data_IF_718293903355
#
_entry.id   IF_718293903355
#
_cell.length_a   1.000
_cell.length_b   1.000
_cell.length_c   1.000
_cell.angle_alpha   90.00
_cell.angle_beta   90.00
_cell.angle_gamma   90.00
#
_symmetry.space_group_name_H-M   'P 1'
#
loop_
_entity.id
_entity.type
_entity.pdbx_description
1 polymer ?
#
# COMPACT_ATOMS: atom_id res chain seq x y z
N UNK A 1 0.07 15.84 60.40
CA UNK A 1 0.26 14.90 59.91
C UNK A 1 -1.02 14.04 59.32
N UNK A 2 -1.49 14.39 57.94
CA UNK A 2 -2.54 14.27 56.86
C UNK A 2 -2.02 12.49 56.40
N UNK A 3 -2.84 11.90 56.74
CA UNK A 3 -2.44 10.50 56.47
C UNK A 3 -3.38 10.17 54.82
N UNK A 4 -2.31 9.91 53.94
CA UNK A 4 -2.69 10.05 52.66
C UNK A 4 -3.40 9.18 52.23
N UNK A 5 -4.64 8.80 51.83
CA UNK A 5 -5.44 7.78 51.67
C UNK A 5 -4.76 6.50 50.60
N UNK A 6 -4.37 5.28 50.81
CA UNK A 6 -4.06 4.30 50.69
C UNK A 6 -3.62 4.10 48.68
N UNK A 7 -5.05 4.62 48.63
CA UNK A 7 -5.41 4.89 46.98
C UNK A 7 -4.27 6.02 46.01
N UNK A 8 -4.24 7.12 46.55
CA UNK A 8 -3.13 8.26 45.96
C UNK A 8 -2.06 7.64 46.00
N UNK A 9 -1.23 6.79 47.20
CA UNK A 9 -0.08 6.60 47.27
C UNK A 9 0.25 5.26 45.80
N UNK A 10 -0.92 4.56 45.95
CA UNK A 10 -0.69 3.40 44.96
C UNK A 10 -0.58 4.21 43.14
N UNK A 11 -1.52 5.04 43.26
CA UNK A 11 -1.41 5.95 41.99
C UNK A 11 0.07 7.09 41.54
N UNK A 12 0.45 7.17 42.29
CA UNK A 12 2.17 8.07 42.56
C UNK A 12 2.88 6.75 42.33
N UNK A 13 2.65 6.05 42.85
CA UNK A 13 3.31 4.86 42.33
C UNK A 13 3.24 4.19 40.67
N UNK A 14 2.21 3.57 40.43
CA UNK A 14 1.96 3.35 39.35
C UNK A 14 2.35 4.35 38.20
N UNK A 15 2.10 5.99 38.24
CA UNK A 15 2.47 6.95 37.77
C UNK A 15 4.45 6.68 37.19
N UNK A 16 4.91 6.89 38.40
CA UNK A 16 6.31 6.27 38.60
C UNK A 16 7.16 4.60 37.87
N UNK A 17 6.28 3.85 37.85
CA UNK A 17 7.03 2.40 37.67
C UNK A 17 6.13 1.82 36.15
N UNK A 18 4.95 2.59 35.47
CA UNK A 18 4.48 2.59 34.15
C UNK A 18 4.66 3.23 33.37
N UNK A 19 6.52 3.13 33.47
CA UNK A 19 7.02 3.71 32.21
C UNK A 19 8.03 3.14 31.02
N UNK A 20 7.59 1.60 31.58
CA UNK A 20 8.44 0.43 30.78
C UNK A 20 7.93 -0.72 30.14
N UNK A 21 6.60 -0.57 30.66
CA UNK A 21 5.94 -2.46 30.34
C UNK A 21 5.47 -2.17 28.97
N UNK A 22 6.06 -3.14 27.87
CA UNK A 22 6.00 -2.47 26.33
C UNK A 22 4.33 -3.04 25.67
N UNK A 23 3.92 -2.66 24.59
CA UNK A 23 3.13 -3.36 23.99
C UNK A 23 3.58 -4.40 23.15
N UNK A 24 3.47 -5.75 23.70
CA UNK A 24 4.24 -6.93 23.83
C UNK A 24 2.36 -7.20 22.66
N UNK A 25 2.40 -6.66 21.55
CA UNK A 25 1.20 -6.37 20.41
C UNK A 25 1.47 -8.32 19.86
N UNK A 26 0.48 -9.11 20.83
CA UNK A 26 0.44 -10.73 20.31
C UNK A 26 0.56 -10.64 18.75
N UNK A 27 1.47 -11.75 17.49
CA UNK A 27 1.39 -11.85 16.94
C UNK A 27 0.59 -12.94 16.37
N UNK A 28 -0.41 -13.50 17.27
CA UNK A 28 -1.65 -14.57 17.09
C UNK A 28 -1.99 -14.36 15.92
N UNK A 29 -2.41 -13.17 15.57
CA UNK A 29 -3.62 -12.80 15.34
C UNK A 29 -2.94 -12.35 13.46
N UNK A 30 -1.85 -12.50 13.10
CA UNK A 30 -1.28 -12.22 12.09
C UNK A 30 -1.11 -13.50 10.92
N UNK A 31 -1.97 -14.43 11.21
CA UNK A 31 -1.91 -15.22 10.50
C UNK A 31 -3.71 -15.26 9.52
N UNK A 32 -4.50 -14.68 9.21
CA UNK A 32 -5.61 -14.79 8.85
C UNK A 32 -5.51 -13.98 7.74
N UNK A 33 -4.10 -12.91 7.57
CA UNK A 33 -4.18 -12.19 5.96
C UNK A 33 -2.74 -13.11 5.09
N UNK A 34 -2.78 -14.66 5.59
CA UNK A 34 -1.71 -15.22 4.80
C UNK A 34 -1.93 -15.63 3.64
N UNK A 35 -3.17 -15.84 3.00
CA UNK A 35 -3.90 -16.15 1.62
C UNK A 35 -3.36 -15.20 0.48
N UNK A 36 -3.39 -14.14 0.31
CA UNK A 36 -2.66 -13.74 -1.10
C UNK A 36 -1.58 -13.37 -1.11
N UNK A 37 -0.73 -13.50 -1.49
CA UNK A 37 1.24 -13.11 -1.97
C UNK A 37 0.77 -12.45 -3.38
N UNK A 38 0.64 -10.95 -3.12
CA UNK A 38 0.13 -10.01 -4.48
C UNK A 38 1.37 -10.72 -5.59
N UNK A 39 1.29 -10.53 -7.07
CA UNK A 39 1.78 -10.69 -7.40
C UNK A 39 3.58 -10.45 -7.85
N UNK A 40 4.87 -10.41 -8.20
CA UNK A 40 5.67 -9.87 -7.97
C UNK A 40 5.53 -8.41 -9.49
N UNK A 41 6.04 -7.33 -8.95
CA UNK A 41 5.81 -6.18 -9.97
C UNK A 41 6.77 -6.81 -11.31
N UNK A 42 6.63 -6.58 -12.79
CA UNK A 42 7.37 -6.16 -13.19
C UNK A 42 9.12 -6.02 -13.25
N UNK A 43 9.88 -6.90 -13.19
CA UNK A 43 11.38 -6.78 -13.51
C UNK A 43 12.07 -5.70 -14.49
N UNK A 44 12.03 -4.10 -13.72
CA UNK A 44 12.43 -3.05 -14.26
C UNK A 44 12.15 -1.83 -13.58
N UNK A 45 11.45 -1.55 -12.57
CA UNK A 45 11.24 -0.13 -11.82
C UNK A 45 12.07 -0.46 -10.99
N UNK A 46 12.46 0.82 -10.78
CA UNK A 46 13.61 1.52 -9.68
C UNK A 46 12.93 2.52 -9.70
N UNK A 47 11.54 2.46 -8.26
CA UNK A 47 10.71 3.57 -8.22
C UNK A 47 11.48 4.39 -7.06
N UNK A 48 11.59 5.52 -7.47
CA UNK A 48 12.38 6.50 -5.82
C UNK A 48 10.77 6.86 -5.38
N UNK A 49 11.14 6.74 -3.44
CA UNK A 49 10.26 7.27 -3.23
C UNK A 49 9.76 8.87 -3.48
N UNK A 50 10.59 9.42 -4.20
CA UNK A 50 10.19 11.17 -4.05
C UNK A 50 9.43 11.13 -5.12
N UNK A 51 9.39 10.08 -6.76
CA UNK A 51 7.83 10.10 -7.45
C UNK A 51 6.81 9.68 -7.17
N UNK A 52 6.67 8.72 -5.64
CA UNK A 52 5.04 8.27 -5.03
C UNK A 52 4.89 9.96 -4.24
N UNK A 53 5.51 10.47 -3.79
CA UNK A 53 5.31 11.71 -3.29
C UNK A 53 4.56 13.02 -4.47
N UNK A 54 5.44 12.72 -5.55
CA UNK A 54 5.29 13.45 -6.58
C UNK A 54 3.53 13.05 -7.25
N UNK A 55 3.69 11.90 -7.28
CA UNK A 55 2.31 11.50 -7.71
C UNK A 55 0.65 11.35 -6.66
N UNK A 56 1.32 11.73 -5.42
CA UNK A 56 0.38 12.25 -4.54
C UNK A 56 0.07 13.46 -4.93
N UNK A 57 1.04 14.12 -4.92
CA UNK A 57 1.48 15.98 -4.88
C UNK A 57 0.75 16.43 -6.26
N UNK A 58 0.76 15.92 -7.31
CA UNK A 58 0.06 16.42 -8.64
C UNK A 58 -1.16 15.91 -8.65
N UNK A 59 -1.52 14.65 -7.99
CA UNK A 59 -3.11 13.90 -8.27
C UNK A 59 -3.58 13.24 -7.30
N UNK A 60 -3.41 14.00 -5.78
CA UNK A 60 -4.10 13.97 -4.87
C UNK A 60 -5.47 14.22 -5.15
N UNK A 61 -5.52 15.41 -5.52
CA UNK A 61 -7.12 15.71 -5.84
C UNK A 61 -7.73 14.65 -6.47
N UNK A 62 -7.61 13.84 -7.71
CA UNK A 62 -7.94 13.04 -8.32
C UNK A 62 -8.43 11.86 -7.41
N UNK A 63 -7.31 11.32 -6.67
CA UNK A 63 -7.74 10.15 -6.26
C UNK A 63 -8.43 10.72 -4.69
N UNK A 64 -8.18 11.42 -4.01
CA UNK A 64 -9.28 11.79 -3.14
C UNK A 64 -10.69 11.27 -2.97
N UNK A 65 -10.87 10.44 -1.86
CA UNK A 65 -12.24 9.96 -1.95
C UNK A 65 -13.36 10.66 -2.34
N UNK A 66 -13.31 12.16 -1.91
CA UNK A 66 -14.74 12.98 -2.04
C UNK A 66 -14.67 13.17 -2.96
N UNK A 67 -13.25 13.55 -4.03
CA UNK A 67 -13.51 14.05 -5.45
C UNK A 67 -14.65 13.87 -6.45
N UNK A 68 -15.08 14.69 -7.59
CA UNK A 68 -15.79 14.21 -8.55
C UNK A 68 -15.08 12.91 -9.45
N UNK A 69 -15.80 11.86 -9.38
CA UNK A 69 -15.24 11.20 -10.47
C UNK A 69 -15.15 11.36 -11.73
N UNK A 70 -15.94 12.11 -12.22
CA UNK A 70 -15.64 12.35 -13.66
C UNK A 70 -14.95 13.59 -13.92
N UNK A 71 -14.04 13.75 -13.28
CA UNK A 71 -12.92 14.56 -14.10
C UNK A 71 -11.53 14.06 -14.35
N UNK A 72 -11.54 14.42 -15.45
CA UNK A 72 -9.57 13.53 -16.47
C UNK A 72 -8.85 14.84 -15.47
N UNK A 73 -8.12 13.73 -14.85
CA UNK A 73 -6.71 14.13 -14.63
C UNK A 73 -6.37 15.22 -15.58
N UNK A 74 -5.57 16.41 -14.97
CA UNK A 74 -4.73 17.20 -15.45
C UNK A 74 -3.47 16.16 -16.34
N UNK A 75 -2.40 17.45 -16.82
CA UNK A 75 -1.11 17.06 -18.20
C UNK A 75 -0.58 16.90 -16.85
N UNK A 76 -0.11 17.58 -16.24
CA UNK A 76 0.70 17.28 -14.73
C UNK A 76 0.90 15.98 -14.08
N UNK A 77 -0.32 15.50 -13.95
CA UNK A 77 -0.87 14.55 -13.20
C UNK A 77 -0.50 13.46 -14.17
N UNK A 78 -0.92 13.20 -15.25
CA UNK A 78 -0.85 12.20 -16.16
C UNK A 78 0.88 12.09 -16.47
N UNK A 79 1.76 13.10 -16.87
CA UNK A 79 3.41 13.21 -16.60
C UNK A 79 3.40 11.93 -15.50
N UNK A 80 3.21 12.59 -14.66
CA UNK A 80 3.99 11.56 -13.08
C UNK A 80 3.01 10.29 -13.37
N UNK A 81 1.69 10.51 -13.36
CA UNK A 81 1.21 8.93 -13.82
C UNK A 81 1.60 8.07 -14.40
N UNK A 82 2.80 7.98 -15.61
CA UNK A 82 3.20 7.39 -16.89
C UNK A 82 4.47 7.63 -16.12
N UNK A 83 5.70 8.27 -15.61
CA UNK A 83 6.60 7.87 -14.62
C UNK A 83 6.47 6.68 -13.88
N UNK A 84 5.28 6.81 -12.73
CA UNK A 84 5.10 5.89 -11.72
C UNK A 84 4.64 4.40 -11.77
N UNK A 85 5.49 3.45 -10.43
CA UNK A 85 4.37 2.53 -10.51
C UNK A 85 3.27 2.43 -10.00
N UNK A 86 2.03 2.29 -10.50
CA UNK A 86 0.83 2.40 -9.90
C UNK A 86 0.49 1.16 -9.38
N UNK A 87 1.17 0.18 -9.63
CA UNK A 87 0.97 -1.19 -9.08
C UNK A 87 1.46 -0.92 -7.59
N UNK A 88 3.05 -0.17 -7.58
CA UNK A 88 3.33 -0.21 -6.26
C UNK A 88 2.53 0.51 -5.37
N UNK A 89 2.34 1.92 -5.84
CA UNK A 89 1.45 2.84 -5.49
C UNK A 89 0.07 2.14 -4.39
N UNK A 90 -0.44 1.25 -5.30
CA UNK A 90 -1.35 0.47 -4.55
C UNK A 90 -1.39 -0.88 -3.25
N UNK A 91 -0.38 -1.09 -3.88
CA UNK A 91 0.27 -1.88 -2.86
C UNK A 91 0.60 -1.25 -1.19
N UNK A 92 1.19 -0.57 -1.08
CA UNK A 92 2.07 0.93 -0.25
C UNK A 92 0.43 1.97 0.36
N UNK A 93 0.02 2.56 -0.73
CA UNK A 93 -0.46 3.49 -0.13
C UNK A 93 -2.01 3.60 -0.07
N UNK A 94 -2.63 2.33 -0.31
CA UNK A 94 -3.97 1.70 -0.44
C UNK A 94 -4.48 0.81 0.10
N UNK A 95 -3.40 0.79 1.56
CA UNK A 95 -3.95 -0.19 2.67
C UNK A 95 -5.45 0.27 2.98
N UNK A 96 -6.02 -0.67 3.80
CA UNK A 96 -7.35 -0.51 4.31
C UNK A 96 -7.52 0.72 5.20
N UNK A 97 -6.21 1.23 6.13
CA UNK A 97 -6.48 2.38 6.82
C UNK A 97 -6.54 4.10 6.03
N UNK A 98 -5.41 3.68 4.88
CA UNK A 98 -5.71 4.79 3.78
C UNK A 98 -6.50 4.86 3.22
N UNK A 99 -7.72 4.12 3.14
CA UNK A 99 -9.02 4.35 2.18
C UNK A 99 -9.84 5.52 3.04
N UNK A 100 -9.99 5.77 3.60
CA UNK A 100 -10.58 7.19 4.04
C UNK A 100 -9.96 8.12 3.35
N UNK A 101 -8.83 8.08 3.14
CA UNK A 101 -8.50 9.51 2.08
C UNK A 101 -8.39 9.44 0.55
N UNK A 102 -7.88 8.09 0.18
CA UNK A 102 -7.23 7.74 -1.31
C UNK A 102 -8.83 6.57 -1.47
N UNK A 103 -8.81 6.97 -2.89
CA UNK A 103 -10.19 5.38 -3.65
C UNK A 103 -9.28 4.84 -4.38
N UNK A 104 -9.22 3.57 -4.25
CA UNK A 104 -8.11 2.78 -5.38
C UNK A 104 -9.02 2.57 -6.62
N UNK A 105 -10.55 2.93 -6.69
CA UNK A 105 -10.93 2.78 -7.99
C UNK A 105 -10.76 4.05 -8.93
N UNK A 106 -10.19 5.14 -8.34
CA UNK A 106 -10.07 6.43 -8.89
C UNK A 106 -8.53 6.49 -9.11
N UNK A 107 -7.31 5.80 -8.68
CA UNK A 107 -6.14 5.34 -9.10
C UNK A 107 -6.36 4.76 -10.36
N UNK A 108 -7.41 3.69 -10.28
CA UNK A 108 -7.35 2.83 -11.56
C UNK A 108 -7.90 3.47 -12.77
N UNK A 109 -8.52 4.32 -12.51
CA UNK A 109 -9.53 5.36 -13.47
C UNK A 109 -7.94 6.25 -13.97
N UNK A 110 -7.21 7.21 -12.91
CA UNK A 110 -6.07 7.80 -13.56
C UNK A 110 -5.70 7.12 -13.99
N UNK A 111 -4.71 5.73 -13.64
CA UNK A 111 -3.84 4.80 -14.32
C UNK A 111 -4.55 4.46 -16.21
N UNK A 112 -5.69 4.56 -16.49
CA UNK A 112 -6.30 4.30 -17.35
C UNK A 112 -6.44 5.24 -18.19
N UNK A 113 -6.74 6.49 -17.94
CA UNK A 113 -6.97 7.72 -18.55
C UNK A 113 -5.63 8.37 -19.34
N UNK A 114 -4.74 8.45 -18.07
CA UNK A 114 -3.45 8.45 -18.70
C UNK A 114 -2.49 7.67 -19.06
N UNK A 115 -3.37 6.47 -19.89
CA UNK A 115 -2.44 5.80 -21.22
C UNK A 115 -1.53 4.53 -20.32
N UNK A 116 -1.64 4.15 -18.96
CA UNK A 116 -0.88 3.14 -18.45
C UNK A 116 -2.19 2.48 -17.65
N UNK A 117 -3.01 1.87 -18.00
CA UNK A 117 -4.20 0.71 -17.46
C UNK A 117 -3.43 -0.41 -16.82
N UNK A 118 -3.97 -0.35 -15.49
CA UNK A 118 -3.60 -1.82 -14.34
C UNK A 118 -4.13 -2.79 -15.29
N UNK A 119 -3.56 -3.96 -15.48
CA UNK A 119 -4.04 -5.85 -15.75
C UNK A 119 -5.45 -5.91 -15.57
N UNK A 120 -5.69 -6.68 -16.04
CA UNK A 120 -7.33 -7.18 -15.65
C UNK A 120 -7.26 -8.42 -14.35
N UNK A 121 -8.22 -8.02 -13.93
CA UNK A 121 -7.79 -8.64 -12.68
C UNK A 121 -6.70 -8.79 -11.53
N UNK A 122 -6.34 -7.80 -11.79
CA UNK A 122 -5.22 -7.24 -10.59
C UNK A 122 -5.80 -6.57 -9.63
N UNK A 123 -5.56 -6.85 -8.80
CA UNK A 123 -5.93 -5.86 -7.08
C UNK A 123 -5.20 -4.60 -7.32
N UNK A 124 -5.67 -3.37 -6.88
CA UNK A 124 -5.25 -2.08 -6.09
C UNK A 124 -6.16 -1.91 -5.21
N UNK A 125 -4.86 -1.88 -3.81
CA UNK A 125 -5.69 -2.04 -2.52
C UNK A 125 -6.82 -3.36 -2.51
N UNK A 126 -8.10 -3.09 -2.04
CA UNK A 126 -9.06 -3.43 -2.29
C UNK A 126 -10.01 -3.31 -3.34
N UNK A 127 -9.33 -3.05 -4.48
CA UNK A 127 -10.27 -2.69 -5.67
C UNK A 127 -9.69 -3.41 -6.57
N UNK A 128 -10.49 -4.50 -7.39
CA UNK A 128 -10.56 -5.70 -8.24
C UNK A 128 -10.53 -4.65 -9.65
N UNK A 129 -9.34 -4.69 -10.47
CA UNK A 129 -9.62 -3.91 -11.54
C UNK A 129 -9.82 -5.10 -12.80
N UNK A 130 -11.42 -4.62 -13.11
CA UNK A 130 -12.17 -5.47 -13.91
C UNK A 130 -12.21 -4.75 -15.48
N UNK A 131 -11.58 -3.81 -16.05
CA UNK A 131 -11.33 -2.93 -17.61
C UNK A 131 -9.65 -3.10 -17.33
N UNK A 132 -8.83 -3.66 -18.75
CA UNK A 132 -7.87 -3.17 -18.47
C UNK A 132 -7.03 -4.42 -19.82
N UNK A 133 -6.31 -4.07 -19.89
CA UNK A 133 -5.48 -5.12 -21.26
C UNK A 133 -5.11 -6.33 -20.71
N UNK A 134 -6.08 -7.13 -21.81
CA UNK A 134 -5.39 -8.76 -21.59
C UNK A 134 -4.26 -9.29 -20.88
N UNK A 135 -3.32 -9.81 -20.33
CA UNK A 135 -2.02 -10.14 -20.60
C UNK A 135 -1.99 -11.64 -20.87
N UNK A 136 -1.64 -11.95 -21.79
CA UNK A 136 -1.45 -13.14 -22.13
C UNK A 136 -1.03 -14.09 -20.87
N UNK A 137 -1.08 -15.53 -20.82
CA UNK A 137 -0.69 -16.61 -19.95
C UNK A 137 0.27 -16.83 -19.69
N UNK A 138 1.39 -16.56 -20.77
CA UNK A 138 2.73 -16.52 -20.70
C UNK A 138 3.75 -15.83 -19.80
N UNK A 139 3.37 -14.48 -19.98
CA UNK A 139 3.57 -13.88 -18.59
C UNK A 139 3.36 -14.06 -17.32
N UNK A 140 2.67 -14.93 -16.86
CA UNK A 140 2.28 -14.81 -15.51
C UNK A 140 3.31 -16.46 -14.71
N UNK A 141 4.03 -16.93 -15.52
CA UNK A 141 4.79 -18.24 -14.96
C UNK A 141 6.76 -17.03 -15.15
N UNK A 142 7.00 -16.81 -14.16
CA UNK A 142 7.90 -16.21 -14.07
C UNK A 142 9.29 -17.33 -13.95
N UNK A 143 10.18 -17.90 -13.90
CA UNK A 143 11.22 -18.52 -14.36
C UNK A 143 11.36 -18.83 -12.68
N UNK A 144 10.56 -20.31 -12.33
CA UNK A 144 11.38 -20.48 -11.58
C UNK A 144 12.01 -22.13 -11.86
N UNK A 145 13.09 -21.74 -11.98
CA UNK A 145 14.01 -23.07 -12.87
C UNK A 145 15.26 -22.10 -13.11
N UNK A 146 16.44 -21.95 -11.46
CA UNK A 146 17.63 -22.24 -11.54
C UNK A 146 17.95 -22.24 -10.07
N UNK A 147 17.72 -23.35 -9.47
CA UNK A 147 18.66 -23.70 -8.14
C UNK A 147 19.01 -24.73 -8.50
N UNK A 148 19.83 -25.09 -8.56
CA UNK A 148 20.99 -26.21 -8.58
C UNK A 148 22.32 -25.66 -9.11
N UNK A 149 23.40 -24.89 -8.77
CA UNK A 149 24.83 -25.33 -8.58
C UNK A 149 25.40 -24.78 -7.55
N UNK A 150 25.59 -25.67 -6.13
CA UNK A 150 26.62 -25.69 -5.31
C UNK A 150 27.09 -26.87 -5.37
N UNK A 151 28.18 -26.59 -5.80
CA UNK A 151 29.52 -27.81 -5.12
C UNK A 151 30.61 -27.38 -6.19
N UNK A 152 31.50 -26.76 -5.15
CA UNK A 152 32.81 -26.59 -5.25
C UNK A 152 33.79 -27.83 -5.23
N UNK A 153 35.10 -27.69 -6.05
CA UNK A 153 36.04 -28.49 -5.39
C UNK A 153 36.72 -26.69 -5.10
#
# INVERSE_FOLDING_TARGET
MANIPIRIQFWVMALMMGGCMGMMMNNTELALFGRHKPPPPPSGFKQRSSDMVSFIRYCATYMHRFSPRFHRPNNKCCEIARKVSIPLFCKIFLIPETHMIFSASKVVIIAKDCGKPLRRHSWCGTHLVRKGPKVPPNVQKGPMALREDQTSP
#
